data_IF_951677015655
#
_entry.id   IF_951677015655
#
_cell.length_a   1.000
_cell.length_b   1.000
_cell.length_c   1.000
_cell.angle_alpha   90.00
_cell.angle_beta   90.00
_cell.angle_gamma   90.00
#
_symmetry.space_group_name_H-M   'P 1'
#
loop_
_entity.id
_entity.type
_entity.pdbx_description
1 polymer ?
#
# COMPACT_ATOMS: atom_id res chain seq x y z
N UNK A 1 3.28 1.64 -19.68
CA UNK A 1 3.75 1.16 -18.12
C UNK A 1 2.86 2.35 -17.12
N UNK A 2 3.07 2.13 -16.04
CA UNK A 2 2.94 2.92 -14.90
C UNK A 2 3.96 3.29 -14.32
N UNK A 3 4.51 4.48 -14.35
CA UNK A 3 4.95 5.08 -13.68
C UNK A 3 5.23 4.99 -11.99
N UNK A 4 6.06 5.01 -11.07
CA UNK A 4 5.81 5.50 -9.77
C UNK A 4 6.95 6.35 -9.86
N UNK A 5 6.60 8.02 -9.79
CA UNK A 5 7.28 9.07 -9.61
C UNK A 5 7.60 8.84 -8.08
N UNK A 6 8.96 8.64 -7.29
CA UNK A 6 9.23 9.40 -6.50
C UNK A 6 9.89 10.97 -6.75
N UNK A 7 8.90 11.97 -6.89
CA UNK A 7 9.67 13.41 -6.98
C UNK A 7 10.23 13.56 -6.00
N UNK A 8 11.28 14.05 -6.68
CA UNK A 8 12.73 14.89 -5.92
C UNK A 8 12.43 15.79 -4.89
N UNK A 9 11.18 15.67 -5.06
CA UNK A 9 10.67 17.09 -3.71
C UNK A 9 9.38 16.52 -2.62
N UNK A 10 8.98 15.17 -2.93
CA UNK A 10 8.01 14.57 -2.15
C UNK A 10 8.93 14.62 -0.58
N UNK A 11 8.21 15.20 0.29
CA UNK A 11 8.63 14.70 1.76
C UNK A 11 8.39 13.01 1.96
N UNK A 12 9.55 12.83 2.85
CA UNK A 12 9.92 11.45 2.66
C UNK A 12 9.03 10.02 3.01
N UNK A 13 7.34 11.37 3.20
CA UNK A 13 6.07 10.55 3.80
C UNK A 13 5.24 10.56 2.65
N UNK A 14 5.18 11.03 1.46
CA UNK A 14 4.33 11.05 0.12
C UNK A 14 5.21 10.81 -0.34
N UNK A 15 4.26 9.50 -1.66
CA UNK A 15 4.48 9.22 -2.87
C UNK A 15 2.78 9.53 -3.74
N UNK A 16 3.25 9.53 -4.84
CA UNK A 16 2.45 9.79 -6.01
C UNK A 16 2.39 8.79 -7.45
N UNK A 17 1.69 8.01 -7.52
CA UNK A 17 1.52 7.08 -8.89
C UNK A 17 1.28 7.86 -9.89
N UNK A 18 1.98 8.23 -10.81
CA UNK A 18 1.60 8.69 -12.66
C UNK A 18 1.09 7.36 -13.16
N UNK A 19 0.30 7.77 -14.33
CA UNK A 19 0.31 7.59 -16.03
C UNK A 19 1.72 7.45 -16.17
N UNK A 20 2.02 7.05 -18.05
CA UNK A 20 2.57 7.03 -18.61
C UNK A 20 2.78 9.04 -19.32
N UNK A 21 1.66 9.53 -18.88
CA UNK A 21 1.76 10.60 -19.66
C UNK A 21 2.51 11.65 -18.64
N UNK A 22 2.84 11.26 -17.05
CA UNK A 22 2.67 11.84 -16.25
C UNK A 22 1.66 12.78 -15.05
N UNK A 23 0.55 12.27 -15.49
CA UNK A 23 -0.31 12.62 -14.65
C UNK A 23 -0.66 11.84 -13.52
N UNK A 24 -0.90 12.41 -12.37
CA UNK A 24 -1.12 11.85 -10.99
C UNK A 24 -2.62 11.06 -11.21
N UNK A 25 -2.39 9.71 -10.54
CA UNK A 25 -3.32 8.97 -10.77
C UNK A 25 -3.76 8.94 -9.46
N UNK A 26 -3.04 8.58 -8.16
CA UNK A 26 -3.36 8.69 -6.69
C UNK A 26 -1.86 9.25 -6.15
N UNK A 27 -2.44 10.19 -4.97
CA UNK A 27 -1.03 10.50 -3.81
C UNK A 27 -1.41 9.19 -2.13
N UNK A 28 -0.53 9.61 -2.28
CA UNK A 28 -0.27 8.60 -0.89
C UNK A 28 0.39 9.45 0.37
N UNK A 29 -0.20 9.41 1.23
CA UNK A 29 0.72 9.91 2.64
C UNK A 29 0.75 9.39 3.74
N UNK A 30 1.99 9.37 4.39
CA UNK A 30 1.64 8.53 5.98
C UNK A 30 1.50 9.51 6.73
N UNK A 31 0.96 9.34 7.63
CA UNK A 31 0.28 10.14 9.09
C UNK A 31 1.59 10.22 10.10
N UNK A 32 1.82 11.84 10.22
CA UNK A 32 2.92 11.53 10.98
C UNK A 32 1.92 11.23 12.57
N UNK A 33 3.07 10.67 13.05
CA UNK A 33 2.79 9.85 14.63
C UNK A 33 1.74 9.11 15.05
N UNK A 34 1.45 7.73 13.73
CA UNK A 34 1.09 7.27 14.03
C UNK A 34 1.71 5.76 14.24
N UNK A 35 1.04 5.39 15.36
CA UNK A 35 1.56 4.07 15.98
C UNK A 35 1.74 2.85 14.96
N UNK A 36 0.77 2.96 14.37
CA UNK A 36 0.94 1.81 13.20
C UNK A 36 0.38 2.19 11.42
N UNK A 37 1.72 2.98 11.38
CA UNK A 37 2.31 3.05 10.30
C UNK A 37 1.21 3.67 9.14
N UNK A 38 0.45 4.65 9.97
CA UNK A 38 -0.84 4.50 9.04
C UNK A 38 -0.55 5.14 7.72
N UNK A 39 -1.18 5.32 6.49
CA UNK A 39 -1.22 5.24 5.30
C UNK A 39 -2.82 5.95 4.46
N UNK A 40 -2.84 7.16 4.47
CA UNK A 40 -4.21 7.59 3.28
C UNK A 40 -3.75 8.01 2.32
N UNK A 41 -4.59 7.48 1.28
CA UNK A 41 -4.43 7.23 -0.13
C UNK A 41 -5.56 7.61 -1.17
N UNK A 42 -5.43 8.91 -1.55
CA UNK A 42 -6.05 9.54 -2.31
C UNK A 42 -5.91 10.19 -3.51
N UNK A 43 -7.50 10.06 -4.46
CA UNK A 43 -7.47 9.95 -5.97
C UNK A 43 -6.68 11.52 -6.48
N UNK A 44 -5.88 11.03 -7.61
CA UNK A 44 -5.62 12.31 -8.13
C UNK A 44 -4.01 13.24 -7.45
N UNK A 45 -3.90 13.85 -7.45
CA UNK A 45 -3.04 14.66 -6.54
C UNK A 45 -3.31 15.75 -6.21
N UNK A 46 -3.19 15.27 -4.80
CA UNK A 46 -3.62 16.03 -3.82
C UNK A 46 -4.32 15.53 -2.13
N UNK A 47 -4.77 15.87 -1.09
CA UNK A 47 -4.93 15.30 0.24
C UNK A 47 -5.54 15.64 0.99
N UNK A 48 -6.70 16.21 0.06
CA UNK A 48 -8.94 16.65 0.12
C UNK A 48 -9.23 15.12 0.74
N UNK A 49 -9.76 14.93 1.52
CA UNK A 49 -10.62 14.09 2.82
C UNK A 49 -11.67 14.02 1.41
N UNK A 50 -12.29 14.67 0.73
CA UNK A 50 -13.09 14.14 0.27
C UNK A 50 -12.79 13.38 -1.15
N UNK A 51 -11.62 12.85 -1.25
CA UNK A 51 -10.49 12.41 -2.63
C UNK A 51 -10.16 10.81 -2.12
N UNK A 52 -10.15 10.85 -0.77
CA UNK A 52 -9.85 9.74 0.31
C UNK A 52 -10.07 8.17 -0.56
N UNK A 53 -9.43 7.36 -1.25
CA UNK A 53 -9.82 6.52 -1.13
C UNK A 53 -10.06 5.11 -0.37
N UNK A 54 -8.72 4.98 0.36
CA UNK A 54 -8.35 4.14 1.41
C UNK A 54 -7.22 4.44 2.35
N UNK A 55 -7.75 4.29 3.63
CA UNK A 55 -6.57 3.79 4.61
C UNK A 55 -5.54 2.53 4.40
N UNK A 56 -4.08 2.48 4.60
CA UNK A 56 -3.79 1.19 5.13
C UNK A 56 -2.94 1.57 6.29
N UNK A 57 -3.07 0.16 7.00
CA UNK A 57 -2.74 0.35 8.52
C UNK A 57 -1.80 -0.86 8.57
N UNK A 58 -0.60 -0.87 9.25
CA UNK A 58 -0.14 -2.11 9.62
C UNK A 58 -0.53 -2.72 10.71
N UNK A 59 -0.80 -4.30 10.70
CA UNK A 59 -1.97 -5.08 12.02
C UNK A 59 -0.99 -5.04 12.98
N UNK A 60 0.20 -5.27 12.99
CA UNK A 60 1.16 -5.65 13.94
C UNK A 60 2.65 -4.95 13.86
N UNK A 61 3.23 -4.73 14.98
CA UNK A 61 4.05 -3.76 15.06
C UNK A 61 5.83 -4.27 15.05
N UNK A 62 5.73 -5.68 15.48
CA UNK A 62 6.56 -6.59 15.82
C UNK A 62 7.05 -8.13 15.10
N UNK A 63 5.68 -8.42 14.10
CA UNK A 63 6.09 -9.56 13.27
C UNK A 63 6.74 -9.67 12.29
N UNK A 64 7.25 -10.72 11.85
CA UNK A 64 8.55 -11.04 10.75
C UNK A 64 7.92 -11.22 9.60
N UNK A 65 6.39 -11.25 9.54
CA UNK A 65 5.04 -11.65 8.51
C UNK A 65 4.85 -9.58 8.14
N UNK A 66 4.90 -9.36 7.41
CA UNK A 66 3.81 -8.57 7.17
C UNK A 66 3.09 -8.21 6.86
N UNK A 67 1.61 -7.82 7.76
CA UNK A 67 -0.03 -7.60 7.80
C UNK A 67 -0.11 -6.17 7.52
N UNK A 68 -1.23 -5.63 6.63
CA UNK A 68 -2.15 -4.80 6.99
C UNK A 68 -3.19 -5.16 6.13
N UNK A 69 -4.21 -4.18 6.97
CA UNK A 69 -5.47 -4.00 6.77
C UNK A 69 -5.61 -2.48 6.13
N UNK A 70 -6.55 -2.72 5.14
CA UNK A 70 -7.07 -2.00 3.96
C UNK A 70 -8.35 -1.62 4.37
N UNK A 71 -8.48 -0.41 4.76
CA UNK A 71 -9.86 0.47 4.92
C UNK A 71 -10.64 1.24 3.84
N UNK A 72 -11.62 0.86 3.13
CA UNK A 72 -12.13 2.03 2.66
C UNK A 72 -13.00 3.45 2.92
N UNK A 73 -12.41 3.95 2.29
CA UNK A 73 -12.65 5.86 2.80
C UNK A 73 -14.66 5.38 3.53
N UNK A 74 -15.26 4.72 3.08
CA UNK A 74 -16.73 4.32 3.35
C UNK A 74 -16.62 3.83 5.05
N UNK A 75 -15.84 3.22 5.11
CA UNK A 75 -15.56 1.99 6.35
C UNK A 75 -14.99 3.03 7.09
N UNK A 76 -15.52 4.42 8.28
CA UNK A 76 -15.28 4.77 8.79
C UNK A 76 -15.29 3.99 10.18
N UNK A 77 -15.42 2.76 10.90
CA UNK A 77 -15.65 2.51 12.02
C UNK A 77 -14.43 1.72 12.16
N UNK A 78 -13.48 1.24 11.24
CA UNK A 78 -12.54 0.66 10.89
C UNK A 78 -12.45 -0.47 11.71
N UNK A 79 -13.60 -1.09 12.23
CA UNK A 79 -13.24 -2.59 12.89
C UNK A 79 -13.06 -3.91 12.10
N UNK A 80 -13.62 -4.33 10.92
CA UNK A 80 -13.00 -4.81 10.09
C UNK A 80 -12.32 -4.38 8.86
N UNK A 81 -11.27 -4.78 8.56
CA UNK A 81 -10.74 -4.31 7.21
C UNK A 81 -11.96 -4.77 6.10
N UNK A 82 -11.56 -4.08 4.83
CA UNK A 82 -12.12 -4.38 3.59
C UNK A 82 -11.38 -5.07 3.02
N UNK A 83 -10.19 -5.37 2.80
CA UNK A 83 -9.34 -5.79 2.11
C UNK A 83 -7.99 -6.57 3.74
N UNK A 84 -7.31 -7.92 3.16
CA UNK A 84 -6.11 -7.64 4.07
C UNK A 84 -4.73 -8.28 3.09
N UNK A 85 -3.74 -7.60 3.45
CA UNK A 85 -2.53 -7.75 2.62
C UNK A 85 -1.71 -8.66 3.32
N UNK A 86 -0.80 -9.80 3.07
CA UNK A 86 -0.14 -10.51 3.71
C UNK A 86 1.49 -10.45 3.09
N UNK A 87 2.10 -10.08 3.82
CA UNK A 87 3.39 -10.71 2.80
C UNK A 87 4.76 -11.33 3.66
N UNK A 88 5.48 -11.79 3.15
CA UNK A 88 6.80 -11.99 3.10
C UNK A 88 8.22 -11.69 2.66
N UNK A 89 9.00 -10.49 3.41
CA UNK A 89 9.61 -10.06 2.86
C UNK A 89 10.88 -11.39 2.37
N UNK A 90 11.18 -12.39 3.13
CA UNK A 90 11.87 -13.36 3.07
C UNK A 90 11.31 -13.91 1.47
N UNK A 91 10.27 -14.57 1.72
CA UNK A 91 10.09 -15.44 0.74
C UNK A 91 9.65 -13.77 -0.69
N UNK A 92 9.39 -13.19 -0.58
CA UNK A 92 9.50 -11.40 -1.51
C UNK A 92 7.85 -12.02 -1.86
N UNK A 93 6.85 -12.53 -1.64
CA UNK A 93 5.39 -13.22 -1.63
C UNK A 93 4.56 -11.97 -0.72
N UNK A 94 3.57 -11.82 -1.12
CA UNK A 94 1.90 -11.06 -1.39
C UNK A 94 1.16 -11.83 -1.59
N UNK A 95 0.19 -11.66 -0.84
CA UNK A 95 -1.49 -12.34 -0.67
C UNK A 95 -1.98 -10.95 -0.56
N UNK A 96 -3.32 -10.82 -1.13
CA UNK A 96 -4.49 -10.32 -0.83
C UNK A 96 -5.93 -10.59 -0.79
N UNK A 97 -6.20 -10.75 0.26
CA UNK A 97 -7.70 -11.12 0.57
C UNK A 97 -8.94 -9.96 0.80
N UNK A 98 -9.74 -10.78 0.71
CA UNK A 98 -11.39 -10.30 1.10
C UNK A 98 -11.76 -9.73 2.25
N UNK A 99 -11.69 -9.06 3.10
CA UNK A 99 -11.37 -8.48 4.08
C UNK A 99 -10.85 -9.43 5.31
N UNK A 100 -11.71 -10.03 6.39
CA UNK A 100 -11.18 -10.92 7.07
C UNK A 100 -11.68 -12.30 6.94
N UNK A 101 -11.88 -12.68 6.21
CA UNK A 101 -11.89 -13.77 5.07
C UNK A 101 -10.29 -14.61 4.23
N UNK A 102 -10.61 -15.75 4.50
CA UNK A 102 -9.32 -16.29 3.54
C UNK A 102 -9.71 -16.54 2.21
N UNK A 103 -10.15 -15.79 1.60
CA UNK A 103 -10.74 -15.50 0.19
C UNK A 103 -10.03 -14.66 -0.06
N UNK A 104 -8.66 -15.64 -1.11
CA UNK A 104 -7.44 -14.52 -1.83
C UNK A 104 -8.18 -14.29 -2.98
N UNK A 105 -7.81 -13.03 -3.66
CA UNK A 105 -8.44 -12.15 -4.60
C UNK A 105 -7.34 -11.64 -5.36
N UNK A 106 -6.12 -11.37 -5.17
CA UNK A 106 -4.32 -11.56 -5.56
C UNK A 106 -3.49 -11.87 -5.13
N UNK A 107 -2.47 -12.62 -5.86
CA UNK A 107 -0.94 -12.80 -5.48
C UNK A 107 -0.60 -12.30 -6.26
N UNK A 108 1.03 -12.35 -5.38
CA UNK A 108 2.25 -11.26 -6.06
C UNK A 108 3.19 -12.14 -5.57
N UNK A 109 4.11 -13.17 -6.41
CA UNK A 109 5.17 -13.43 -5.91
C UNK A 109 6.40 -12.93 -7.21
N UNK A 110 7.77 -12.71 -6.33
CA UNK A 110 9.19 -12.50 -7.49
C UNK A 110 9.73 -14.04 -7.33
N UNK A 111 9.94 -14.18 -8.60
CA UNK A 111 10.85 -15.28 -9.14
C UNK A 111 12.06 -14.83 -8.78
N UNK A 112 13.16 -15.17 -8.26
CA UNK A 112 14.16 -14.93 -8.87
C UNK A 112 14.97 -16.14 -9.69
N UNK A 113 15.22 -15.76 -10.91
CA UNK A 113 16.11 -16.39 -12.13
C UNK A 113 17.69 -16.46 -10.87
N UNK A 114 18.21 -16.97 -10.77
CA UNK A 114 19.96 -17.08 -10.25
C UNK A 114 20.62 -16.70 -11.14
N UNK A 115 20.83 -15.97 -12.57
CA UNK A 115 21.68 -15.17 -13.09
C UNK A 115 22.08 -13.96 -13.15
N UNK A 116 21.28 -12.90 -11.70
CA UNK A 116 21.41 -11.92 -11.84
C UNK A 116 22.11 -11.84 -10.30
N UNK A 117 23.37 -12.48 -10.02
CA UNK A 117 23.95 -12.38 -8.97
C UNK A 117 25.89 -12.83 -9.25
N UNK A 118 25.94 -12.81 -10.37
CA UNK A 118 27.52 -11.97 -10.82
C UNK A 118 27.24 -10.54 -11.15
N UNK A 119 27.65 -9.76 -10.53
CA UNK A 119 28.55 -8.59 -10.42
C UNK A 119 29.64 -8.34 -9.29
#
# INVERSE_FOLDING_TARGET
>A
MKQVEGRYFSLPRCRVLCDAAGTSIISMRKEPFSMHQRWNVYRGNGYDQRDLLFTVKRAHILQSQTELNVFLARNTAEQHCDFKVKGSWLERSWAFYLGDSNTIIAHMSCKFELKSVLL
#
